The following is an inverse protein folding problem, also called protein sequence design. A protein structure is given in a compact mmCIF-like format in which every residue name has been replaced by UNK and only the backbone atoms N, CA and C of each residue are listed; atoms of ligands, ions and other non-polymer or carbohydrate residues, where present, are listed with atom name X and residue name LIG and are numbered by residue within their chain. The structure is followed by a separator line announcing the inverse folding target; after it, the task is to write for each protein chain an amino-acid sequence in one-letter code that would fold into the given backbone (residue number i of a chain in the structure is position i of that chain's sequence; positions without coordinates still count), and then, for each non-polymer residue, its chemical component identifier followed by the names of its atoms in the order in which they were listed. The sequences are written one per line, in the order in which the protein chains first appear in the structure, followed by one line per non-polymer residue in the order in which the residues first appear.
data_IF_349809015438
#
_entry.id   IF_349809015438
#
_cell.length_a   1.000
_cell.length_b   1.000
_cell.length_c   1.000
_cell.angle_alpha   90.00
_cell.angle_beta   90.00
_cell.angle_gamma   90.00
#
_symmetry.space_group_name_H-M   'P 1'
#
loop_
_entity.id
_entity.type
_entity.pdbx_description
1 polymer ?
#
# COMPACT_ATOMS: atom_id res chain seq x y z
N UNK A 1 -8.54 -3.17 -40.01
CA UNK A 1 -9.64 -3.74 -39.36
C UNK A 1 -8.83 -2.96 -37.67
N UNK A 2 -9.68 -2.11 -37.63
CA UNK A 2 -9.48 -1.31 -35.93
C UNK A 2 -10.16 -1.62 -35.21
N UNK A 3 -10.03 -2.83 -34.59
CA UNK A 3 -10.78 -3.20 -33.35
C UNK A 3 -9.87 -4.47 -32.53
N UNK A 4 -8.54 -5.09 -32.83
CA UNK A 4 -8.18 -6.36 -32.00
C UNK A 4 -7.10 -5.94 -31.34
N UNK A 5 -6.16 -4.65 -31.15
CA UNK A 5 -5.69 -4.35 -30.56
C UNK A 5 -6.11 -4.59 -29.02
N UNK A 6 -6.90 -3.76 -28.83
CA UNK A 6 -7.84 -2.95 -27.43
C UNK A 6 -8.19 -4.33 -26.44
N UNK A 7 -9.06 -5.64 -27.68
CA UNK A 7 -9.41 -6.90 -27.25
C UNK A 7 -8.12 -7.41 -26.82
N UNK A 8 -7.08 -7.51 -27.16
CA UNK A 8 -6.33 -8.34 -27.15
C UNK A 8 -5.20 -7.65 -26.08
N UNK A 9 -5.33 -6.20 -25.80
CA UNK A 9 -4.18 -6.27 -24.53
C UNK A 9 -5.58 -5.94 -23.07
N UNK A 10 -7.13 -5.98 -23.12
CA UNK A 10 -8.06 -6.49 -22.75
C UNK A 10 -7.52 -7.97 -21.91
N UNK A 11 -7.55 -8.79 -22.93
CA UNK A 11 -7.58 -10.27 -22.65
C UNK A 11 -6.27 -10.61 -22.03
N UNK A 12 -4.82 -9.98 -22.28
CA UNK A 12 -4.11 -10.30 -22.13
C UNK A 12 -3.69 -9.85 -20.27
N UNK A 13 -4.20 -8.77 -19.67
CA UNK A 13 -4.30 -8.19 -18.33
C UNK A 13 -5.39 -9.32 -17.94
N UNK A 14 -6.37 -9.62 -18.10
CA UNK A 14 -7.53 -9.91 -17.42
C UNK A 14 -7.07 -11.45 -17.16
N UNK A 15 -5.85 -12.16 -18.08
CA UNK A 15 -5.27 -13.41 -17.91
C UNK A 15 -4.63 -13.53 -17.35
N UNK A 16 -3.84 -12.16 -17.33
CA UNK A 16 -2.76 -12.52 -15.99
C UNK A 16 -3.19 -12.18 -14.55
N UNK A 17 -4.37 -11.32 -14.52
CA UNK A 17 -4.83 -11.36 -13.44
C UNK A 17 -5.46 -12.55 -12.78
N UNK A 18 -6.15 -13.14 -13.72
CA UNK A 18 -6.88 -14.53 -13.49
C UNK A 18 -5.68 -15.34 -13.01
N UNK A 19 -4.69 -15.79 -13.84
CA UNK A 19 -3.39 -16.65 -13.22
C UNK A 19 -2.91 -16.28 -11.99
N UNK A 20 -2.86 -14.81 -12.12
CA UNK A 20 -1.91 -14.40 -10.35
C UNK A 20 -2.74 -15.06 -9.30
N UNK A 21 -4.29 -14.57 -9.32
CA UNK A 21 -5.05 -14.93 -8.15
C UNK A 21 -5.36 -16.57 -8.08
N UNK A 22 -5.63 -16.81 -9.48
CA UNK A 22 -5.89 -18.29 -9.38
C UNK A 22 -4.67 -18.86 -9.20
N UNK A 23 -3.18 -18.57 -9.09
CA UNK A 23 -2.15 -19.93 -8.50
C UNK A 23 -2.37 -19.37 -6.88
N UNK A 24 -2.76 -18.37 -6.32
CA UNK A 24 -2.63 -17.82 -4.73
C UNK A 24 -3.68 -18.88 -4.29
N UNK A 25 -5.26 -18.99 -4.84
CA UNK A 25 -6.41 -19.71 -4.59
C UNK A 25 -6.17 -21.09 -4.33
N UNK A 26 -5.20 -21.57 -5.45
CA UNK A 26 -5.19 -23.17 -6.19
C UNK A 26 -3.82 -23.30 -4.30
N UNK A 27 -3.01 -22.42 -4.46
CA UNK A 27 -1.91 -22.79 -3.22
C UNK A 27 -2.94 -22.85 -2.01
N UNK A 28 -3.92 -21.45 -1.86
CA UNK A 28 -4.39 -22.21 -0.44
C UNK A 28 -5.22 -23.60 -0.37
N UNK A 29 -6.40 -23.83 -1.41
CA UNK A 29 -6.77 -25.34 -1.61
C UNK A 29 -6.08 -25.93 -1.19
N UNK A 30 -5.11 -26.05 -2.31
CA UNK A 30 -4.08 -27.77 -2.22
C UNK A 30 -3.09 -27.53 -0.82
N UNK A 31 -2.80 -26.26 -0.41
CA UNK A 31 -2.42 -26.78 1.11
C UNK A 31 -3.79 -27.05 2.23
N UNK A 32 -4.95 -26.01 2.36
CA UNK A 32 -5.98 -26.91 2.77
C UNK A 32 -6.31 -28.38 2.86
N UNK A 33 -6.28 -29.06 1.49
CA UNK A 33 -6.72 -30.22 1.10
C UNK A 33 -5.66 -31.12 2.13
N UNK A 34 -3.90 -31.33 1.60
CA UNK A 34 -2.98 -31.92 1.86
C UNK A 34 -2.48 -32.20 3.40
N UNK A 35 -2.74 -30.64 4.03
CA UNK A 35 -2.90 -30.32 5.33
C UNK A 35 -3.23 -31.35 6.23
N UNK A 36 -2.67 -31.98 7.16
CA UNK A 36 -2.94 -33.00 8.04
C UNK A 36 -3.85 -31.71 9.24
N UNK A 37 -5.05 -32.08 9.33
CA UNK A 37 -6.32 -30.97 9.92
C UNK A 37 -6.59 -32.10 11.66
N UNK A 38 -6.09 -30.76 12.60
CA UNK A 38 -5.99 -31.45 13.76
C UNK A 38 -6.86 -30.38 14.78
N UNK A 39 -8.39 -30.65 14.91
CA UNK A 39 -9.30 -30.03 15.96
C UNK A 39 -8.86 -29.74 16.77
N UNK A 40 -7.63 -28.70 17.80
CA UNK A 40 -7.59 -28.31 18.90
C UNK A 40 -8.09 -27.28 19.29
N UNK A 41 -9.13 -27.07 20.59
CA UNK A 41 -9.31 -25.76 20.83
C UNK A 41 -8.16 -25.01 21.17
N UNK A 42 -6.74 -25.64 21.99
CA UNK A 42 -5.91 -24.66 22.13
C UNK A 42 -5.08 -24.36 21.14
N UNK A 43 -5.10 -24.93 19.91
CA UNK A 43 -5.05 -24.36 18.21
C UNK A 43 -5.36 -23.12 17.81
N UNK A 44 -6.91 -22.80 18.34
CA UNK A 44 -7.54 -22.01 18.18
C UNK A 44 -7.38 -20.73 18.94
N UNK A 45 -6.31 -20.35 20.37
CA UNK A 45 -6.30 -19.60 21.14
C UNK A 45 -5.41 -18.87 21.20
N UNK A 46 -5.22 -17.86 20.96
CA UNK A 46 -4.26 -16.79 20.94
C UNK A 46 -2.46 -17.06 21.48
N UNK A 47 -1.57 -16.60 21.13
CA UNK A 47 -0.41 -17.24 21.93
C UNK A 47 0.18 -16.17 22.80
N UNK A 48 0.04 -16.88 23.72
CA UNK A 48 0.49 -16.06 25.31
C UNK A 48 1.46 -16.62 25.89
N UNK A 49 2.72 -17.28 25.48
CA UNK A 49 3.75 -18.01 25.65
C UNK A 49 3.39 -19.20 26.28
N UNK A 50 2.30 -19.65 25.82
CA UNK A 50 1.95 -21.01 26.77
C UNK A 50 0.93 -20.57 27.79
N UNK A 51 0.53 -19.45 28.32
CA UNK A 51 -0.27 -19.13 29.20
C UNK A 51 -1.98 -19.01 28.54
N UNK A 52 -2.98 -19.83 29.32
CA UNK A 52 -4.38 -19.34 28.55
C UNK A 52 -4.64 -17.93 28.77
N UNK A 53 -5.19 -17.43 27.14
CA UNK A 53 -5.52 -15.75 26.89
C UNK A 53 -6.53 -15.60 28.33
N UNK A 54 -5.49 -13.93 29.21
CA UNK A 54 -6.27 -13.26 30.23
C UNK A 54 -6.21 -12.11 29.61
N UNK A 55 -7.23 -11.07 29.92
CA UNK A 55 -7.60 -9.91 30.04
C UNK A 55 -7.71 -9.55 28.31
N UNK A 56 -7.24 -8.56 28.01
CA UNK A 56 -7.70 -7.76 26.59
C UNK A 56 -6.29 -7.58 26.02
N UNK A 57 -6.39 -7.99 24.92
CA UNK A 57 -4.90 -8.05 23.98
C UNK A 57 -4.39 -7.08 23.61
N UNK A 58 -5.63 -6.41 22.92
CA UNK A 58 -5.21 -4.63 22.20
C UNK A 58 -5.61 -3.92 22.89
N UNK A 59 -4.79 -3.07 23.04
CA UNK A 59 -4.87 -1.30 23.66
C UNK A 59 -5.30 -0.72 22.61
N UNK A 60 -5.31 0.45 22.86
CA UNK A 60 -5.44 1.76 22.13
C UNK A 60 -3.81 1.46 21.11
N UNK A 61 -3.65 1.38 19.98
CA UNK A 61 -2.42 1.42 19.21
C UNK A 61 -1.69 3.11 19.41
N UNK A 62 -1.30 3.23 19.50
CA UNK A 62 -0.51 4.82 19.33
C UNK A 62 -0.22 5.07 17.94
N UNK A 63 -1.06 6.02 17.10
CA UNK A 63 -0.92 6.18 15.64
C UNK A 63 0.68 6.69 14.84
N UNK A 64 1.93 6.51 15.37
CA UNK A 64 3.35 6.79 15.79
C UNK A 64 3.13 6.22 14.17
N UNK A 65 2.93 5.90 13.18
CA UNK A 65 3.09 5.33 11.85
C UNK A 65 2.36 5.88 11.34
N UNK A 66 1.34 7.28 11.63
CA UNK A 66 0.41 7.74 11.01
C UNK A 66 1.59 9.12 9.71
N UNK A 67 2.54 9.86 10.87
CA UNK A 67 3.22 10.73 9.84
C UNK A 67 3.82 10.42 8.73
N UNK A 68 4.25 9.19 9.03
CA UNK A 68 5.06 8.27 7.90
C UNK A 68 4.01 8.00 6.64
N UNK A 69 2.81 7.69 7.01
CA UNK A 69 1.65 7.17 5.94
C UNK A 69 1.71 8.76 5.40
N UNK A 70 1.80 9.92 6.00
CA UNK A 70 1.53 11.20 5.06
C UNK A 70 3.03 11.59 4.51
N UNK A 71 4.01 11.35 5.05
CA UNK A 71 5.31 11.35 3.42
C UNK A 71 5.37 10.85 2.55
N UNK A 72 4.70 9.44 3.13
CA UNK A 72 4.66 8.03 1.39
C UNK A 72 3.81 8.77 0.95
N UNK A 73 2.08 9.22 1.30
CA UNK A 73 1.41 9.70 0.13
C UNK A 73 1.36 10.95 -0.16
N UNK A 74 2.62 11.86 -0.13
CA UNK A 74 3.12 12.97 -1.01
C UNK A 74 4.26 13.19 -1.52
N UNK A 75 5.25 11.81 -1.04
CA UNK A 75 6.24 11.36 -2.35
C UNK A 75 6.02 10.91 -2.93
N UNK A 76 5.04 9.70 -3.01
CA UNK A 76 4.70 8.62 -4.44
C UNK A 76 4.28 9.44 -5.40
N UNK A 77 3.41 10.18 -5.05
CA UNK A 77 3.04 10.89 -6.40
C UNK A 77 3.83 12.24 -7.23
N UNK A 78 4.30 12.42 -5.92
CA UNK A 78 5.81 13.76 -6.69
C UNK A 78 6.34 12.86 -7.89
N UNK A 79 6.68 11.87 -7.53
CA UNK A 79 7.38 11.05 -8.26
C UNK A 79 6.81 10.54 -9.70
N UNK A 80 5.36 9.89 -9.19
CA UNK A 80 5.06 9.65 -10.39
C UNK A 80 4.52 10.61 -11.32
N UNK A 81 4.45 11.46 -10.69
CA UNK A 81 3.82 13.10 -11.62
C UNK A 81 5.12 13.61 -12.57
N UNK A 82 6.34 13.51 -11.99
CA UNK A 82 7.55 13.91 -12.54
C UNK A 82 7.57 13.22 -13.64
N UNK A 83 8.28 12.31 -13.33
CA UNK A 83 7.97 11.00 -14.65
C UNK A 83 6.54 11.36 -15.90
N UNK A 84 5.66 11.34 -15.56
CA UNK A 84 4.66 11.42 -16.24
C UNK A 84 5.01 13.23 -17.29
N UNK A 85 4.74 14.24 -16.70
CA UNK A 85 5.16 15.45 -17.02
C UNK A 85 6.45 15.57 -17.68
N UNK A 86 7.81 15.00 -17.52
CA UNK A 86 8.99 14.88 -17.97
C UNK A 86 8.74 14.36 -19.22
N UNK A 87 7.79 13.51 -19.33
CA UNK A 87 7.80 12.64 -20.89
C UNK A 87 6.59 13.71 -21.98
N UNK A 88 6.20 15.06 -21.02
CA UNK A 88 5.16 15.73 -21.98
C UNK A 88 5.86 16.90 -22.00
N UNK A 89 7.30 16.88 -21.66
CA UNK A 89 8.08 18.15 -21.52
C UNK A 89 8.59 18.17 -23.07
N UNK A 90 8.55 17.38 -23.64
CA UNK A 90 8.89 17.97 -25.29
C UNK A 90 8.52 18.67 -26.23
N UNK A 91 6.81 18.67 -25.85
CA UNK A 91 5.77 19.21 -26.32
C UNK A 91 5.70 20.98 -26.20
N UNK A 92 5.47 20.81 -24.58
CA UNK A 92 5.57 22.43 -24.10
C UNK A 92 5.97 22.48 -22.81
N UNK A 93 6.99 22.51 -22.64
CA UNK A 93 8.00 22.74 -21.49
C UNK A 93 7.52 23.81 -20.78
N UNK A 94 7.06 24.47 -21.16
CA UNK A 94 6.85 26.10 -19.86
C UNK A 94 5.41 25.21 -19.18
N UNK A 95 4.54 24.88 -19.98
CA UNK A 95 3.42 24.25 -19.20
C UNK A 95 3.43 23.04 -18.51
N UNK A 96 4.31 22.21 -18.46
CA UNK A 96 5.22 21.05 -17.59
C UNK A 96 5.56 22.11 -16.41
N UNK A 97 6.66 22.84 -16.84
CA UNK A 97 7.22 23.42 -15.46
C UNK A 97 5.85 24.03 -14.39
N UNK A 98 5.22 24.78 -15.21
CA UNK A 98 4.52 25.70 -14.60
C UNK A 98 3.38 24.21 -13.44
N UNK A 99 3.06 22.96 -14.33
CA UNK A 99 2.01 22.70 -13.60
C UNK A 99 3.05 21.44 -12.19
N UNK A 100 4.23 21.23 -13.07
CA UNK A 100 5.17 20.59 -11.73
C UNK A 100 5.22 21.88 -10.66
N UNK A 101 5.91 22.94 -10.75
CA UNK A 101 5.82 23.67 -9.47
C UNK A 101 4.17 24.04 -8.86
N UNK A 102 2.98 23.71 -9.58
CA UNK A 102 2.01 23.89 -8.29
C UNK A 102 1.61 22.79 -8.18
N UNK A 103 1.82 21.33 -8.22
CA UNK A 103 2.04 20.21 -7.76
C UNK A 103 2.86 20.22 -6.37
N UNK A 104 4.32 20.71 -6.83
CA UNK A 104 5.04 20.94 -5.83
C UNK A 104 4.94 21.75 -4.58
N UNK A 105 4.12 22.88 -4.81
CA UNK A 105 3.63 23.90 -3.98
C UNK A 105 2.64 23.37 -3.20
N UNK A 106 1.49 22.45 -3.80
CA UNK A 106 0.71 21.84 -2.76
C UNK A 106 0.56 20.72 -2.22
N UNK A 107 1.64 19.72 -2.44
CA UNK A 107 2.28 18.67 -1.58
C UNK A 107 3.68 18.72 -0.39
N UNK A 108 4.35 20.16 -1.21
CA UNK A 108 5.49 21.04 0.23
C UNK A 108 4.95 20.66 1.44
N UNK A 109 3.70 21.23 1.82
CA UNK A 109 3.15 22.12 3.15
C UNK A 109 2.68 20.25 3.95
N UNK A 110 2.11 19.35 3.41
CA UNK A 110 1.22 18.12 3.59
C UNK A 110 3.10 17.31 4.09
N UNK A 111 3.52 17.42 2.82
CA UNK A 111 4.98 16.66 2.94
C UNK A 111 6.11 17.35 4.75
N UNK A 112 5.97 18.57 4.60
CA UNK A 112 6.50 19.31 5.87
C UNK A 112 5.75 19.10 6.98
N UNK A 113 4.87 19.03 6.94
CA UNK A 113 4.00 18.59 8.31
C UNK A 113 4.49 17.30 8.21
N UNK A 114 4.60 16.65 8.02
CA UNK A 114 4.79 14.85 8.01
C UNK A 114 5.90 14.69 9.04
N UNK A 115 7.33 15.23 7.56
CA UNK A 115 7.99 15.42 8.00
C UNK A 115 8.24 15.65 9.98
N UNK A 116 7.92 16.55 10.53
CA UNK A 116 7.96 17.41 11.39
C UNK A 116 7.22 16.53 12.65
N UNK A 117 5.93 16.07 12.15
CA UNK A 117 5.17 15.12 12.75
C UNK A 117 5.98 13.83 13.04
N UNK A 118 6.29 13.12 12.18
CA UNK A 118 7.41 12.01 12.07
C UNK A 118 8.84 12.03 13.04
N UNK A 119 9.27 13.32 13.56
CA UNK A 119 10.18 13.58 14.79
C UNK A 119 9.93 13.53 15.78
N UNK A 120 8.54 13.84 16.19
CA UNK A 120 7.70 14.22 17.42
C UNK A 120 7.16 12.90 17.89
N UNK A 121 8.09 11.90 17.88
CA UNK A 121 7.41 10.49 19.03
C UNK A 121 6.77 10.53 20.21
N UNK A 122 7.71 11.91 20.72
CA UNK A 122 6.87 12.39 22.23
C UNK A 122 5.04 12.07 22.36
N UNK A 123 4.44 12.96 21.02
CA UNK A 123 3.22 13.27 20.92
C UNK A 123 2.36 11.88 20.53
N UNK A 124 2.80 10.88 20.17
CA UNK A 124 2.60 9.34 20.00
C UNK A 124 2.69 8.51 20.71
N UNK A 125 3.34 9.09 22.12
CA UNK A 125 4.41 7.62 23.15
C UNK A 125 2.50 7.95 23.53
N UNK A 126 2.28 6.55 24.17
CA UNK A 126 1.04 6.10 25.47
C UNK A 126 1.56 6.04 26.77
N UNK A 127 2.49 7.19 26.83
CA UNK A 127 3.17 7.24 28.12
C UNK A 127 2.50 8.14 29.04
#
# INVERSE_FOLDING_TARGET
MPNDQGLQILLTFSAALVIGVGIGILGFILGRLLAPSRNLERKRLRYECGNPPRGRARGLFMMQYYPYLIVFLTVEPVMIYSFLLLMQAHNSPSRVLLLFLIILGIITPPLVFGLNSARRLKLWSAE
#
